data_IF_589328454137
#
_entry.id   IF_589328454137
#
_cell.length_a   1.000
_cell.length_b   1.000
_cell.length_c   1.000
_cell.angle_alpha   90.00
_cell.angle_beta   90.00
_cell.angle_gamma   90.00
#
_symmetry.space_group_name_H-M   'P 1'
#
loop_
_entity.id
_entity.type
_entity.pdbx_description
1 polymer ?
#
# COMPACT_ATOMS: atom_id res chain seq x y z
N UNK A 1 -19.19 0.11 -9.42
CA UNK A 1 -19.33 0.17 -10.61
C UNK A 1 -19.93 -0.05 -10.95
N UNK A 2 -21.46 1.01 -11.38
CA UNK A 2 -22.70 0.98 -12.02
C UNK A 2 -22.50 0.01 -13.38
N UNK A 3 -23.80 -1.06 -13.92
CA UNK A 3 -23.70 -1.64 -15.63
C UNK A 3 -23.02 -0.57 -16.21
N UNK A 4 -23.41 0.84 -16.06
CA UNK A 4 -23.12 2.22 -17.10
C UNK A 4 -21.57 1.71 -17.39
N UNK A 5 -20.96 2.09 -16.20
CA UNK A 5 -19.19 2.18 -16.79
C UNK A 5 -18.71 0.98 -17.94
N UNK A 6 -19.15 -0.07 -17.78
CA UNK A 6 -18.81 -0.83 -18.90
C UNK A 6 -19.14 -0.35 -20.22
N UNK A 7 -20.54 0.35 -20.58
CA UNK A 7 -20.52 0.86 -22.09
C UNK A 7 -20.47 2.21 -22.11
N UNK A 8 -19.99 3.25 -20.99
CA UNK A 8 -20.03 4.74 -21.32
C UNK A 8 -18.44 5.12 -22.45
N UNK A 9 -17.18 3.65 -22.80
CA UNK A 9 -16.94 3.59 -24.01
C UNK A 9 -17.10 3.75 -24.97
N UNK A 10 -18.60 3.05 -25.59
CA UNK A 10 -19.34 2.70 -26.14
C UNK A 10 -20.17 3.87 -26.47
N UNK A 11 -21.04 4.71 -25.73
CA UNK A 11 -21.50 5.23 -25.85
C UNK A 11 -21.00 6.56 -26.32
N UNK A 12 -19.73 6.46 -25.63
CA UNK A 12 -19.25 7.90 -26.16
C UNK A 12 -18.76 7.69 -27.91
N UNK A 13 -17.81 6.45 -28.06
CA UNK A 13 -17.69 6.37 -29.53
C UNK A 13 -18.71 6.46 -30.41
N UNK A 14 -19.89 6.21 -30.39
CA UNK A 14 -20.61 5.89 -31.33
C UNK A 14 -21.67 7.17 -31.43
N UNK A 15 -21.57 8.06 -30.37
CA UNK A 15 -21.58 9.59 -30.17
C UNK A 15 -21.43 10.52 -31.04
N UNK A 16 -19.96 10.13 -30.91
CA UNK A 16 -18.72 11.30 -31.68
C UNK A 16 -18.66 10.95 -33.06
N UNK A 17 -19.00 9.32 -33.35
CA UNK A 17 -18.97 8.99 -34.32
C UNK A 17 -20.29 9.79 -35.33
N UNK A 18 -21.61 9.52 -34.76
CA UNK A 18 -23.24 9.55 -34.80
C UNK A 18 -22.76 10.99 -35.29
N UNK A 19 -22.19 12.28 -34.48
CA UNK A 19 -22.07 13.35 -34.46
C UNK A 19 -21.20 13.80 -36.30
N UNK A 20 -20.12 13.45 -36.21
CA UNK A 20 -19.25 13.33 -37.12
C UNK A 20 -19.82 12.74 -38.37
N UNK A 21 -20.71 11.86 -38.59
CA UNK A 21 -21.24 11.16 -39.87
C UNK A 21 -22.54 12.24 -40.11
N UNK A 22 -23.64 12.88 -39.33
CA UNK A 22 -24.30 13.89 -39.24
C UNK A 22 -23.71 15.64 -40.06
N UNK A 23 -22.67 16.15 -39.00
CA UNK A 23 -21.93 16.85 -39.90
C UNK A 23 -21.13 16.70 -40.75
N UNK A 24 -20.28 15.42 -41.59
CA UNK A 24 -20.38 15.10 -43.04
C UNK A 24 -21.28 15.30 -43.86
N UNK A 25 -22.62 14.88 -43.40
CA UNK A 25 -23.59 14.67 -44.45
C UNK A 25 -24.10 15.95 -44.83
N UNK A 26 -24.50 16.62 -43.77
CA UNK A 26 -24.55 18.34 -43.91
C UNK A 26 -23.81 18.97 -44.85
N UNK A 27 -22.36 18.84 -44.20
CA UNK A 27 -21.35 20.11 -44.82
C UNK A 27 -21.04 19.38 -45.82
N UNK A 28 -20.48 18.20 -46.26
CA UNK A 28 -19.77 17.63 -47.41
C UNK A 28 -20.28 17.38 -48.29
N UNK A 29 -21.27 16.51 -47.95
CA UNK A 29 -22.20 16.06 -49.07
C UNK A 29 -23.85 16.44 -49.49
N UNK A 30 -23.93 17.65 -48.21
CA UNK A 30 -24.96 18.99 -48.90
C UNK A 30 -26.10 17.67 -49.06
N UNK A 31 -26.65 16.70 -47.86
CA UNK A 31 -27.91 15.71 -47.63
C UNK A 31 -29.10 16.81 -47.16
N UNK A 32 -30.21 16.52 -47.59
CA UNK A 32 -31.38 16.98 -47.04
C UNK A 32 -30.90 17.11 -45.42
N UNK A 33 -31.89 18.03 -45.07
CA UNK A 33 -31.59 17.91 -43.53
C UNK A 33 -32.62 17.31 -42.77
N UNK A 34 -33.10 16.36 -42.84
CA UNK A 34 -34.11 15.35 -42.38
C UNK A 34 -33.01 13.99 -42.36
N UNK A 35 -32.56 13.85 -43.71
CA UNK A 35 -31.36 12.72 -43.90
C UNK A 35 -30.32 12.97 -42.64
N UNK A 36 -29.75 14.39 -42.74
CA UNK A 36 -28.61 14.67 -42.21
C UNK A 36 -28.77 14.15 -40.34
N UNK A 37 -30.17 14.32 -40.17
CA UNK A 37 -30.42 14.14 -38.80
C UNK A 37 -30.78 12.77 -37.89
N UNK A 38 -30.81 11.87 -39.14
CA UNK A 38 -30.90 10.64 -38.64
C UNK A 38 -30.11 9.92 -38.22
N UNK A 39 -28.40 10.02 -38.16
CA UNK A 39 -27.70 9.55 -36.96
C UNK A 39 -27.94 10.29 -35.41
N UNK A 40 -28.48 11.06 -35.41
CA UNK A 40 -28.43 12.28 -34.13
C UNK A 40 -29.67 11.32 -33.59
N UNK A 41 -30.31 11.56 -34.23
CA UNK A 41 -32.07 10.85 -33.82
C UNK A 41 -31.72 9.25 -33.11
N UNK A 42 -30.65 8.58 -34.11
CA UNK A 42 -30.21 7.27 -33.46
C UNK A 42 -29.28 7.34 -31.96
N UNK A 43 -28.49 8.13 -32.08
CA UNK A 43 -27.55 8.13 -30.88
C UNK A 43 -28.88 8.52 -29.33
N UNK A 44 -29.40 9.50 -29.75
CA UNK A 44 -30.34 9.59 -28.99
C UNK A 44 -31.86 8.38 -28.24
N UNK A 45 -32.16 7.85 -29.22
CA UNK A 45 -32.54 6.90 -28.91
C UNK A 45 -32.04 5.35 -28.55
N UNK A 46 -30.92 5.11 -29.02
CA UNK A 46 -29.96 3.93 -28.68
C UNK A 46 -29.46 4.34 -27.04
N UNK A 47 -28.58 5.47 -27.01
CA UNK A 47 -27.76 6.22 -26.00
C UNK A 47 -28.51 6.63 -24.92
N UNK A 48 -29.60 7.79 -24.97
CA UNK A 48 -30.23 8.61 -24.31
C UNK A 48 -31.16 7.53 -23.33
N UNK A 49 -31.68 6.70 -23.24
CA UNK A 49 -32.67 6.10 -22.28
C UNK A 49 -31.63 4.82 -21.27
N UNK A 50 -30.22 4.40 -21.86
CA UNK A 50 -29.17 3.93 -21.19
C UNK A 50 -29.20 5.12 -19.91
N UNK A 51 -28.47 6.27 -20.49
CA UNK A 51 -27.83 7.05 -19.57
C UNK A 51 -28.97 7.73 -18.32
N UNK A 52 -30.14 8.08 -19.11
CA UNK A 52 -31.91 8.24 -18.23
C UNK A 52 -31.77 7.41 -17.20
N UNK A 53 -31.66 5.81 -17.35
CA UNK A 53 -31.88 4.65 -16.45
C UNK A 53 -30.97 4.89 -15.36
N UNK A 54 -29.56 5.28 -15.47
CA UNK A 54 -28.61 5.30 -14.62
C UNK A 54 -28.27 6.89 -13.75
N UNK A 55 -28.99 7.72 -13.99
CA UNK A 55 -29.40 9.11 -13.64
C UNK A 55 -30.49 8.71 -12.81
N UNK A 56 -31.66 7.85 -12.84
CA UNK A 56 -32.77 7.66 -12.44
C UNK A 56 -31.99 6.47 -11.34
N UNK A 57 -31.61 5.19 -11.61
CA UNK A 57 -30.76 5.28 -10.30
C UNK A 57 -29.85 5.65 -9.66
N UNK A 58 -29.21 6.97 -9.84
CA UNK A 58 -28.56 7.99 -8.81
C UNK A 58 -29.56 8.44 -7.89
N UNK A 59 -30.70 9.00 -8.92
CA UNK A 59 -31.84 9.91 -8.25
C UNK A 59 -32.62 8.96 -6.64
N UNK A 60 -32.58 7.84 -7.35
CA UNK A 60 -33.32 6.77 -6.21
C UNK A 60 -32.25 6.93 -4.78
N UNK A 61 -31.20 6.75 -5.27
CA UNK A 61 -30.00 6.91 -4.09
C UNK A 61 -29.94 8.13 -3.43
N UNK A 62 -30.68 9.19 -3.46
CA UNK A 62 -30.79 10.69 -3.06
C UNK A 62 -29.49 11.52 -3.60
N UNK A 63 -28.32 10.86 -4.43
CA UNK A 63 -27.08 11.06 -4.95
C UNK A 63 -27.92 12.40 -6.49
N UNK A 64 -27.95 13.32 -5.90
CA UNK A 64 -28.34 14.75 -6.62
C UNK A 64 -27.00 15.24 -7.59
N UNK A 65 -26.23 14.83 -7.91
CA UNK A 65 -25.33 15.22 -8.52
C UNK A 65 -25.53 16.49 -9.98
N UNK A 66 -24.75 16.79 -10.80
CA UNK A 66 -24.79 18.25 -11.68
C UNK A 66 -25.37 17.14 -12.91
N UNK A 67 -24.93 16.18 -13.09
CA UNK A 67 -25.29 15.45 -14.30
C UNK A 67 -26.45 15.09 -14.65
N UNK A 68 -27.97 15.22 -13.52
CA UNK A 68 -29.24 15.69 -13.53
C UNK A 68 -29.55 16.74 -14.63
N UNK A 69 -28.77 17.68 -14.30
CA UNK A 69 -29.32 18.66 -15.35
C UNK A 69 -29.24 18.16 -16.92
N UNK A 70 -28.42 17.25 -17.04
CA UNK A 70 -27.77 16.63 -17.94
C UNK A 70 -28.94 15.57 -18.85
N UNK A 71 -29.37 15.10 -17.80
CA UNK A 71 -30.30 13.83 -18.07
C UNK A 71 -31.56 14.66 -18.50
N UNK A 72 -32.45 15.54 -17.45
CA UNK A 72 -33.23 16.62 -17.73
C UNK A 72 -33.49 17.31 -18.91
N UNK A 73 -32.45 17.45 -19.83
CA UNK A 73 -31.58 18.35 -20.66
C UNK A 73 -32.35 17.48 -21.97
N UNK A 74 -32.16 15.99 -22.01
CA UNK A 74 -31.92 14.79 -23.09
C UNK A 74 -33.69 14.78 -23.79
N UNK A 75 -34.65 14.65 -23.11
CA UNK A 75 -35.95 14.27 -23.25
C UNK A 75 -36.45 15.88 -24.19
N UNK A 76 -36.09 17.24 -23.43
CA UNK A 76 -36.45 18.30 -23.82
C UNK A 76 -36.08 18.38 -25.81
N UNK A 77 -34.47 17.73 -25.34
CA UNK A 77 -33.63 18.10 -26.71
C UNK A 77 -34.21 16.90 -27.84
N UNK A 78 -35.00 16.26 -27.47
CA UNK A 78 -35.38 15.33 -28.59
C UNK A 78 -36.90 15.74 -28.91
N UNK A 79 -38.03 16.02 -27.66
CA UNK A 79 -39.33 16.35 -27.94
C UNK A 79 -39.44 17.93 -28.80
N UNK A 80 -38.35 18.68 -28.65
CA UNK A 80 -37.92 19.88 -29.39
C UNK A 80 -37.21 19.60 -30.77
N UNK A 81 -36.88 18.79 -30.96
CA UNK A 81 -36.33 18.46 -32.47
C UNK A 81 -35.01 18.84 -32.45
N UNK A 82 -34.51 19.41 -31.22
CA UNK A 82 -32.72 19.60 -31.21
C UNK A 82 -32.00 19.01 -30.76
N UNK A 83 -32.06 17.91 -31.91
CA UNK A 83 -31.27 16.58 -32.11
C UNK A 83 -30.15 16.74 -31.57
N UNK A 84 -29.30 17.50 -32.53
CA UNK A 84 -27.68 18.23 -32.42
C UNK A 84 -27.27 18.30 -30.88
N UNK A 85 -28.32 18.94 -30.09
CA UNK A 85 -28.10 19.77 -28.22
C UNK A 85 -28.03 18.37 -27.57
N UNK A 86 -29.22 17.91 -28.19
CA UNK A 86 -29.26 16.25 -27.37
C UNK A 86 -28.03 15.38 -27.42
N UNK A 87 -27.60 15.15 -28.70
CA UNK A 87 -26.52 14.48 -29.07
C UNK A 87 -25.35 15.01 -28.17
N UNK A 88 -25.13 16.10 -28.03
CA UNK A 88 -23.48 16.94 -27.69
C UNK A 88 -24.12 16.27 -26.20
N UNK A 89 -25.04 16.77 -25.71
CA UNK A 89 -25.17 16.49 -24.12
C UNK A 89 -24.80 14.71 -23.99
N UNK A 90 -24.98 13.79 -24.95
CA UNK A 90 -25.09 12.45 -24.23
C UNK A 90 -23.59 12.29 -24.81
N UNK A 91 -23.03 12.94 -25.80
CA UNK A 91 -21.25 12.89 -25.69
C UNK A 91 -20.32 13.16 -24.81
N UNK A 92 -21.23 14.58 -24.01
CA UNK A 92 -20.53 15.57 -22.85
C UNK A 92 -20.27 14.14 -22.05
N UNK A 93 -21.75 13.60 -21.44
CA UNK A 93 -21.86 12.71 -20.41
C UNK A 93 -21.09 11.25 -20.22
N UNK A 94 -21.09 10.53 -21.26
CA UNK A 94 -20.58 9.45 -21.46
C UNK A 94 -19.10 9.68 -21.75
N UNK A 95 -18.89 10.92 -22.40
CA UNK A 95 -17.26 11.42 -22.31
C UNK A 95 -16.15 11.81 -21.37
N UNK A 96 -17.29 12.13 -20.18
CA UNK A 96 -16.65 12.50 -18.99
C UNK A 96 -16.74 11.28 -18.08
N UNK A 97 -17.48 10.49 -18.05
CA UNK A 97 -17.17 9.16 -17.47
C UNK A 97 -16.16 8.18 -18.16
N UNK A 98 -15.96 8.05 -19.12
CA UNK A 98 -14.99 7.52 -20.01
C UNK A 98 -13.75 7.77 -19.19
N UNK A 99 -13.50 9.45 -19.36
CA UNK A 99 -12.00 10.05 -18.93
C UNK A 99 -12.13 9.36 -17.58
N UNK A 100 -13.18 9.75 -16.48
CA UNK A 100 -13.00 9.21 -15.20
C UNK A 100 -12.70 7.68 -14.89
N UNK A 101 -12.79 6.92 -15.30
CA UNK A 101 -12.31 5.45 -15.78
C UNK A 101 -11.35 4.78 -16.12
N UNK A 102 -11.10 5.34 -17.91
CA UNK A 102 -9.81 5.44 -18.48
C UNK A 102 -8.51 6.28 -17.13
N UNK A 103 -8.86 7.00 -16.47
CA UNK A 103 -8.19 7.48 -15.64
C UNK A 103 -7.78 6.79 -13.71
N UNK A 104 -8.63 6.41 -13.53
CA UNK A 104 -8.88 5.57 -12.23
C UNK A 104 -8.01 3.83 -12.93
N UNK A 105 -8.39 3.40 -14.11
CA UNK A 105 -8.11 2.28 -14.28
C UNK A 105 -6.35 2.26 -14.23
N UNK A 106 -5.86 3.24 -14.60
CA UNK A 106 -3.99 3.37 -14.89
C UNK A 106 -4.14 3.12 -13.09
N UNK A 107 -3.69 4.21 -12.23
CA UNK A 107 -4.42 4.00 -10.79
C UNK A 107 -3.81 2.75 -10.42
N UNK A 108 -4.95 1.88 -10.57
CA UNK A 108 -5.36 0.76 -9.67
C UNK A 108 -4.37 -0.53 -9.87
N UNK A 109 -3.72 -0.30 -11.21
CA UNK A 109 -3.13 -1.51 -11.68
C UNK A 109 -1.59 -1.70 -10.88
N UNK A 110 -1.34 -1.14 -10.39
CA UNK A 110 0.20 -0.68 -9.71
C UNK A 110 -0.31 -0.91 -7.61
N UNK A 111 -1.33 -1.03 -7.63
CA UNK A 111 -1.60 -1.73 -6.21
C UNK A 111 -2.19 -3.19 -6.34
N UNK A 112 -2.98 -3.54 -7.58
CA UNK A 112 -3.12 -4.60 -7.59
C UNK A 112 -2.04 -5.57 -7.74
N UNK A 113 -0.66 -5.13 -8.15
CA UNK A 113 0.24 -5.97 -7.85
C UNK A 113 0.65 -6.47 -6.41
N UNK A 114 0.45 -5.32 -5.63
CA UNK A 114 0.64 -5.09 -4.18
C UNK A 114 -0.06 -5.89 -3.14
N UNK A 115 -1.63 -6.29 -3.49
CA UNK A 115 -2.80 -7.02 -2.84
C UNK A 115 -2.45 -8.31 -3.51
N UNK A 116 -1.59 -8.84 -4.75
CA UNK A 116 -1.35 -10.42 -4.77
C UNK A 116 -0.57 -11.20 -4.00
N UNK A 117 0.33 -10.53 -3.04
CA UNK A 117 0.41 -10.88 -1.92
C UNK A 117 0.12 -11.56 -0.80
N UNK A 118 -1.31 -11.66 -0.46
CA UNK A 118 -1.92 -11.77 0.34
C UNK A 118 -2.24 -13.78 0.21
N UNK A 119 -1.56 -14.48 0.87
CA UNK A 119 -2.17 -16.27 0.96
C UNK A 119 -3.71 -16.23 1.14
N UNK A 120 -4.24 -17.07 0.08
CA UNK A 120 -5.51 -17.42 -0.42
C UNK A 120 -5.89 -18.42 0.40
N UNK A 121 -4.87 -19.07 0.38
CA UNK A 121 -4.61 -21.12 0.78
C UNK A 121 -3.70 -20.84 1.99
N UNK A 122 -4.41 -22.13 2.40
CA UNK A 122 -3.00 -22.68 3.55
C UNK A 122 -3.12 -23.82 3.62
N UNK A 123 -2.00 -24.36 4.25
CA UNK A 123 -2.01 -26.18 4.02
C UNK A 123 -2.39 -26.65 5.76
N UNK A 124 -3.43 -27.48 5.93
CA UNK A 124 -3.09 -28.43 6.95
C UNK A 124 -2.88 -29.61 7.14
N UNK A 125 -2.19 -29.81 8.63
CA UNK A 125 -1.92 -31.11 9.00
C UNK A 125 -2.91 -31.90 9.36
N UNK A 126 -3.18 -32.86 8.62
CA UNK A 126 -4.15 -34.27 9.24
C UNK A 126 -3.40 -35.07 9.43
N UNK A 127 -4.48 -36.18 10.13
CA UNK A 127 -3.84 -37.64 10.09
C UNK A 127 -3.49 -38.82 8.99
N UNK A 128 -3.98 -37.78 7.58
CA UNK A 128 -3.23 -38.52 6.69
C UNK A 128 -2.69 -37.72 5.48
N UNK A 129 -2.00 -36.98 6.28
CA UNK A 129 -0.76 -35.58 5.48
C UNK A 129 -1.39 -34.39 5.13
N UNK A 130 -1.06 -33.88 4.47
CA UNK A 130 -1.26 -32.30 4.31
C UNK A 130 -2.43 -32.24 3.28
N UNK A 131 -3.55 -31.19 3.71
CA UNK A 131 -4.46 -30.85 2.73
C UNK A 131 -4.56 -29.18 2.58
N UNK A 132 -4.50 -28.75 1.77
CA UNK A 132 -5.24 -27.41 1.22
C UNK A 132 -6.18 -26.77 1.81
N UNK A 133 -6.38 -26.04 2.68
CA UNK A 133 -8.05 -25.03 2.73
C UNK A 133 -7.43 -23.50 2.13
N UNK A 134 -9.18 -23.16 2.73
CA UNK A 134 -8.99 -21.71 2.04
C UNK A 134 -8.72 -21.17 3.51
N UNK A 135 -8.16 -19.44 3.55
CA UNK A 135 -7.79 -19.40 4.85
C UNK A 135 -8.76 -19.55 5.79
N UNK A 136 -10.59 -18.72 5.08
CA UNK A 136 -11.31 -18.38 6.28
C UNK A 136 -11.61 -19.55 6.95
N UNK A 137 -11.08 -20.65 6.61
CA UNK A 137 -11.61 -22.34 7.22
C UNK A 137 -10.35 -22.54 8.48
N UNK A 138 -9.63 -21.70 8.78
CA UNK A 138 -8.53 -22.08 9.34
C UNK A 138 -9.16 -21.92 10.70
N UNK A 139 -9.62 -22.72 11.80
CA UNK A 139 -10.02 -22.40 13.21
C UNK A 139 -9.16 -22.02 14.09
N UNK A 140 -8.75 -22.26 14.98
CA UNK A 140 -7.94 -21.65 16.74
C UNK A 140 -7.53 -23.53 16.93
N UNK A 141 -6.35 -23.95 17.34
CA UNK A 141 -6.04 -24.79 17.66
C UNK A 141 -5.73 -26.02 16.18
N UNK A 142 -5.95 -25.34 14.94
CA UNK A 142 -5.92 -26.23 13.73
C UNK A 142 -4.31 -26.28 13.23
N UNK A 143 -3.19 -27.39 13.16
CA UNK A 143 -1.78 -27.82 12.54
C UNK A 143 -2.14 -27.31 11.15
N UNK A 144 -0.85 -25.89 10.93
CA UNK A 144 -0.96 -25.62 9.61
C UNK A 144 0.63 -25.85 9.53
N UNK A 145 0.96 -26.39 8.21
CA UNK A 145 1.99 -26.47 7.71
C UNK A 145 2.33 -25.01 6.79
N UNK A 146 3.67 -24.84 6.85
CA UNK A 146 4.40 -23.26 6.21
C UNK A 146 5.02 -23.96 5.67
N UNK A 147 5.08 -23.93 4.35
CA UNK A 147 6.03 -24.69 3.13
C UNK A 147 7.53 -23.46 3.30
N UNK A 148 8.40 -23.85 2.75
CA UNK A 148 9.50 -22.71 2.43
C UNK A 148 9.27 -21.71 1.64
N UNK A 149 9.06 -20.34 1.88
CA UNK A 149 8.96 -19.19 1.18
C UNK A 149 7.39 -18.86 1.29
N UNK A 150 6.56 -19.69 2.23
CA UNK A 150 5.13 -18.83 2.36
C UNK A 150 5.02 -18.16 3.40
N UNK A 151 3.64 -17.42 3.23
CA UNK A 151 3.53 -16.34 4.02
C UNK A 151 2.44 -17.32 5.34
N UNK A 152 2.76 -16.74 6.22
CA UNK A 152 2.22 -17.22 7.54
C UNK A 152 1.02 -16.77 7.50
N UNK A 153 -0.94 -17.52 7.00
CA UNK A 153 -1.95 -17.01 7.14
C UNK A 153 -2.75 -16.77 8.58
N UNK A 154 -2.07 -16.91 9.29
CA UNK A 154 -2.30 -16.77 10.75
C UNK A 154 -1.53 -16.72 12.12
N UNK A 155 -1.86 -16.05 13.19
CA UNK A 155 -1.20 -15.53 14.31
C UNK A 155 -0.54 -17.72 14.85
N UNK A 156 -0.25 -17.83 15.64
CA UNK A 156 0.02 -18.89 16.12
C UNK A 156 1.42 -19.40 16.88
N UNK A 157 1.77 -20.57 16.96
CA UNK A 157 3.07 -21.13 17.39
C UNK A 157 3.75 -22.35 17.01
N UNK A 158 4.90 -22.41 17.25
CA UNK A 158 5.84 -23.07 16.46
C UNK A 158 5.63 -24.73 16.57
N UNK A 159 5.07 -25.91 16.20
CA UNK A 159 4.97 -27.06 17.53
C UNK A 159 6.09 -27.86 17.16
N UNK A 160 5.96 -27.93 15.76
CA UNK A 160 7.52 -29.04 14.76
C UNK A 160 8.28 -27.70 14.17
N UNK A 161 9.34 -28.40 13.97
CA UNK A 161 10.49 -27.63 12.85
C UNK A 161 10.87 -26.72 13.87
N UNK A 162 12.51 -26.20 12.79
CA UNK A 162 13.84 -24.93 12.98
C UNK A 162 13.63 -24.74 12.04
N UNK A 163 13.61 -23.05 11.73
CA UNK A 163 13.81 -22.27 10.87
C UNK A 163 14.08 -20.76 10.94
N UNK A 164 14.02 -19.86 10.28
CA UNK A 164 13.88 -18.88 10.67
C UNK A 164 12.74 -18.07 9.44
N UNK A 165 12.19 -17.14 10.19
CA UNK A 165 10.65 -16.02 9.33
C UNK A 165 11.66 -14.58 9.36
N UNK A 166 11.22 -13.86 8.04
CA UNK A 166 11.22 -12.80 7.58
C UNK A 166 9.61 -11.83 7.99
N UNK A 167 9.84 -11.21 9.34
CA UNK A 167 8.99 -10.24 9.96
C UNK A 167 8.90 -8.88 9.68
N UNK A 168 9.96 -8.70 8.87
CA UNK A 168 10.00 -6.74 8.25
C UNK A 168 8.92 -6.47 8.06
N UNK A 169 8.14 -6.68 7.26
CA UNK A 169 6.81 -6.18 6.74
C UNK A 169 5.79 -5.81 7.53
N UNK A 170 6.12 -6.16 9.23
CA UNK A 170 5.02 -6.36 10.68
C UNK A 170 6.24 -5.35 11.47
N UNK A 171 7.23 -5.93 11.57
CA UNK A 171 8.07 -5.20 12.65
C UNK A 171 8.71 -3.72 12.28
N UNK A 172 9.23 -3.31 10.68
CA UNK A 172 9.86 -2.41 10.43
C UNK A 172 11.65 -3.18 10.52
N UNK A 173 11.85 -4.16 11.18
CA UNK A 173 13.19 -4.77 11.19
C UNK A 173 13.90 -5.24 10.29
N UNK A 174 14.81 -5.64 9.26
CA UNK A 174 14.86 -6.03 7.89
C UNK A 174 15.44 -7.41 8.38
N UNK A 175 15.27 -7.61 9.27
CA UNK A 175 16.21 -9.39 9.88
C UNK A 175 15.02 -10.59 10.03
N UNK A 176 15.52 -11.72 9.76
CA UNK A 176 15.16 -13.06 9.87
C UNK A 176 15.03 -13.69 11.32
N UNK A 177 13.78 -13.84 11.83
CA UNK A 177 13.89 -14.23 13.68
C UNK A 177 14.06 -15.70 13.57
N UNK A 178 14.66 -16.08 14.16
CA UNK A 178 14.74 -17.67 13.92
C UNK A 178 13.34 -18.36 15.22
N UNK A 179 12.83 -19.58 14.36
CA UNK A 179 11.84 -19.97 15.10
C UNK A 179 11.98 -21.91 15.46
N UNK A 180 11.50 -21.72 16.67
CA UNK A 180 12.07 -23.35 17.22
C UNK A 180 10.13 -23.71 18.22
N UNK A 181 10.38 -24.93 18.61
CA UNK A 181 9.22 -25.29 18.94
C UNK A 181 8.84 -24.47 20.30
N UNK A 182 7.25 -23.78 20.64
CA UNK A 182 7.12 -22.52 20.95
C UNK A 182 7.10 -21.80 20.97
N UNK A 183 8.10 -20.91 20.03
CA UNK A 183 8.62 -20.14 19.15
C UNK A 183 6.91 -19.36 19.12
N UNK A 184 6.55 -17.97 18.98
CA UNK A 184 5.32 -17.55 18.18
C UNK A 184 5.74 -17.04 16.98
N UNK A 185 4.32 -16.94 15.93
CA UNK A 185 4.56 -16.82 14.67
C UNK A 185 3.51 -15.80 14.04
N UNK A 186 3.60 -14.91 13.31
CA UNK A 186 2.77 -13.52 13.28
C UNK A 186 2.12 -14.10 11.90
N UNK A 187 0.87 -13.85 11.66
CA UNK A 187 0.34 -13.55 10.88
C UNK A 187 1.09 -13.01 9.47
N UNK A 188 1.85 -12.82 8.41
CA UNK A 188 2.10 -11.92 7.38
C UNK A 188 3.76 -12.28 6.97
N UNK A 189 4.06 -13.11 7.94
CA UNK A 189 5.92 -12.75 7.93
C UNK A 189 5.86 -14.17 6.85
N UNK A 190 7.07 -14.24 6.09
CA UNK A 190 7.61 -15.26 5.18
C UNK A 190 8.35 -15.99 5.83
N UNK A 191 8.17 -17.50 5.65
CA UNK A 191 8.46 -18.51 6.09
C UNK A 191 9.89 -18.47 5.19
N UNK A 192 11.46 -18.83 5.94
CA UNK A 192 12.78 -19.20 5.25
C UNK A 192 12.67 -20.51 4.36
N UNK A 193 13.94 -21.28 4.42
CA UNK A 193 14.08 -22.14 3.69
C UNK A 193 13.34 -23.78 4.44
N UNK A 194 12.98 -23.49 5.65
CA UNK A 194 12.63 -24.77 6.23
C UNK A 194 11.02 -24.79 6.35
N UNK A 195 10.28 -26.23 6.02
CA UNK A 195 8.75 -26.26 6.26
C UNK A 195 8.97 -26.24 8.33
N UNK A 196 7.67 -25.72 8.73
CA UNK A 196 7.51 -25.24 9.98
C UNK A 196 6.27 -25.96 10.35
N UNK A 197 5.58 -26.49 11.59
CA UNK A 197 4.70 -27.17 11.63
C UNK A 197 4.09 -25.83 12.65
N UNK A 198 2.63 -25.52 12.77
CA UNK A 198 2.19 -24.15 13.61
C UNK A 198 0.97 -24.55 14.24
N UNK A 199 0.44 -24.35 15.42
CA UNK A 199 -0.74 -24.36 15.91
C UNK A 199 -1.29 -22.94 15.79
N UNK A 200 -2.53 -23.15 14.86
CA UNK A 200 -3.24 -21.52 14.87
C UNK A 200 -3.27 -20.87 16.54
N UNK A 201 -3.02 -19.78 16.92
CA UNK A 201 -3.88 -19.24 17.86
C UNK A 201 -4.57 -18.44 17.72
N UNK A 202 -5.04 -17.85 16.97
CA UNK A 202 -5.96 -16.98 16.74
C UNK A 202 -7.09 -16.84 15.07
N UNK A 203 -8.33 -16.74 15.05
CA UNK A 203 -8.46 -16.75 13.67
C UNK A 203 -7.93 -15.80 12.54
N UNK A 204 -8.38 -16.13 10.94
CA UNK A 204 -7.72 -15.27 9.94
C UNK A 204 -8.41 -13.91 10.19
N UNK A 205 -9.84 -13.66 10.80
CA UNK A 205 -10.33 -12.01 11.06
C UNK A 205 -9.61 -11.43 12.20
N UNK A 206 -8.70 -12.40 13.47
CA UNK A 206 -8.55 -11.97 14.42
C UNK A 206 -6.94 -11.78 14.59
N UNK A 207 -6.22 -11.94 13.47
CA UNK A 207 -4.78 -12.12 13.99
C UNK A 207 -4.22 -10.78 13.42
N UNK A 208 -2.61 -10.64 14.21
CA UNK A 208 -2.33 -8.97 13.58
C UNK A 208 -2.32 -8.13 11.99
N UNK A 209 -2.42 -8.94 11.25
CA UNK A 209 -2.32 -8.85 10.16
C UNK A 209 -3.75 -8.21 9.47
N UNK A 210 -4.99 -9.22 9.80
CA UNK A 210 -6.50 -8.27 9.29
C UNK A 210 -6.50 -7.34 10.15
N UNK A 211 -6.27 -7.35 11.42
CA UNK A 211 -6.49 -6.27 12.24
C UNK A 211 -5.50 -4.88 11.69
N UNK A 212 -4.43 -5.11 11.34
CA UNK A 212 -3.57 -3.86 10.68
C UNK A 212 -4.67 -3.54 8.98
N UNK A 213 -5.35 -4.82 8.76
CA UNK A 213 -5.31 -4.27 7.03
C UNK A 213 -7.36 -4.13 7.50
N UNK A 214 -7.68 -4.04 8.47
CA UNK A 214 -9.08 -3.72 9.31
C UNK A 214 -8.80 -1.95 8.79
N UNK A 215 -7.82 -1.57 9.96
CA UNK A 215 -7.26 -0.53 9.57
C UNK A 215 -7.28 0.38 8.39
N UNK A 216 -6.29 -0.61 7.55
CA UNK A 216 -5.85 0.36 6.62
C UNK A 216 -7.20 0.44 6.07
N UNK A 217 -8.12 -0.68 5.73
CA UNK A 217 -9.41 -0.38 4.98
C UNK A 217 -10.31 0.32 5.61
N UNK A 218 -10.26 0.32 7.10
CA UNK A 218 -11.23 1.69 7.33
C UNK A 218 -11.00 3.25 6.89
N UNK A 219 -9.92 3.27 6.77
CA UNK A 219 -8.99 4.27 6.35
C UNK A 219 -9.08 4.42 4.71
N UNK A 220 -9.85 3.54 4.29
CA UNK A 220 -9.88 3.47 2.54
C UNK A 220 -10.99 3.75 2.39
N UNK A 221 -12.22 3.91 3.69
CA UNK A 221 -13.55 4.34 2.98
C UNK A 221 -13.51 5.52 2.68
N UNK A 222 -13.10 6.86 2.83
CA UNK A 222 -13.07 8.18 2.38
C UNK A 222 -12.94 9.10 1.18
N UNK A 223 -13.47 9.16 0.31
CA UNK A 223 -13.28 9.76 -0.99
C UNK A 223 -12.56 11.06 -0.52
N UNK A 224 -11.77 11.50 -1.28
CA UNK A 224 -11.42 12.95 -1.43
C UNK A 224 -12.02 13.99 -0.87
N UNK A 225 -11.50 15.15 -0.29
CA UNK A 225 -13.39 15.89 0.38
C UNK A 225 -13.01 17.54 -0.98
N UNK A 226 -12.01 17.34 -2.29
CA UNK A 226 -12.20 17.81 -3.06
C UNK A 226 -13.89 16.95 -4.21
N UNK A 227 -14.08 16.00 -4.26
CA UNK A 227 -14.80 15.22 -4.67
C UNK A 227 -16.34 15.85 -3.84
N UNK A 228 -16.36 15.85 -2.41
CA UNK A 228 -17.38 16.67 -2.00
C UNK A 228 -17.51 17.86 -2.51
N UNK A 229 -16.49 18.37 -2.96
CA UNK A 229 -17.24 19.92 -2.98
C UNK A 229 -17.53 20.17 -4.49
N UNK A 230 -17.01 19.20 -4.99
CA UNK A 230 -17.66 19.00 -6.40
C UNK A 230 -19.39 18.82 -5.70
N UNK A 231 -19.49 17.38 -5.53
CA UNK A 231 -20.76 17.25 -5.39
C UNK A 231 -21.51 17.82 -4.85
N UNK A 232 -21.23 18.65 -3.66
CA UNK A 232 -22.32 20.00 -3.02
C UNK A 232 -22.48 20.94 -3.92
N UNK A 233 -21.45 21.37 -4.41
CA UNK A 233 -21.99 22.53 -5.68
C UNK A 233 -22.99 22.03 -7.08
N UNK A 234 -22.64 21.12 -7.32
CA UNK A 234 -23.81 20.34 -8.31
C UNK A 234 -25.01 19.86 -7.43
N UNK A 235 -25.20 19.84 -6.28
CA UNK A 235 -26.73 19.44 -5.48
C UNK A 235 -27.10 20.53 -5.45
N UNK A 236 -26.28 22.30 -5.10
CA UNK A 236 -27.02 23.60 -4.84
C UNK A 236 -27.20 23.98 -6.24
N UNK A 237 -26.51 24.03 -6.97
CA UNK A 237 -26.45 23.87 -8.63
C UNK A 237 -27.57 23.79 -9.80
N UNK A 238 -27.54 22.22 -9.46
CA UNK A 238 -28.67 21.96 -10.56
C UNK A 238 -30.03 22.45 -9.52
N UNK A 239 -30.82 22.39 -8.37
CA UNK A 239 -32.03 22.57 -8.60
C UNK A 239 -32.36 24.49 -8.66
N UNK A 240 -30.54 25.32 -8.05
CA UNK A 240 -30.77 26.67 -9.13
C UNK A 240 -31.31 26.72 -10.42
N UNK A 241 -30.15 26.21 -11.30
CA UNK A 241 -30.35 26.23 -13.05
C UNK A 241 -31.91 25.88 -13.20
N UNK A 242 -32.05 24.59 -12.86
CA UNK A 242 -33.70 24.29 -13.03
C UNK A 242 -34.63 25.50 -12.43
N UNK A 243 -34.66 26.04 -11.26
CA UNK A 243 -35.30 27.02 -11.01
C UNK A 243 -35.48 28.30 -12.54
N UNK A 244 -33.91 28.65 -12.40
CA UNK A 244 -33.92 29.81 -13.62
C UNK A 244 -34.59 29.01 -15.42
N UNK A 245 -33.98 27.77 -15.36
CA UNK A 245 -34.99 27.62 -16.90
C UNK A 245 -36.36 27.42 -16.86
N UNK A 246 -37.35 27.33 -15.64
CA UNK A 246 -38.60 27.01 -15.50
C UNK A 246 -39.09 28.39 -15.74
N UNK A 247 -38.25 29.57 -14.75
CA UNK A 247 -38.44 30.90 -14.67
C UNK A 247 -38.34 31.65 -15.87
N UNK A 248 -37.26 31.06 -17.00
CA UNK A 248 -37.35 31.43 -18.46
C UNK A 248 -38.33 31.10 -19.39
N UNK A 249 -38.58 29.96 -19.40
CA UNK A 249 -39.67 29.40 -19.64
C UNK A 249 -41.18 29.94 -19.29
N UNK A 250 -41.47 29.88 -18.25
CA UNK A 250 -43.28 30.72 -17.61
C UNK A 250 -43.01 32.40 -18.13
N UNK A 251 -41.82 33.01 -18.33
CA UNK A 251 -41.80 34.50 -18.49
C UNK A 251 -41.74 34.81 -20.32
N UNK A 252 -41.36 33.82 -20.78
CA UNK A 252 -40.97 33.72 -22.18
C UNK A 252 -41.91 32.88 -22.92
N UNK A 253 -42.75 32.25 -22.69
CA UNK A 253 -43.71 30.71 -23.30
C UNK A 253 -42.85 29.81 -23.46
N UNK A 254 -41.59 30.00 -24.01
CA UNK A 254 -40.85 29.00 -24.76
C UNK A 254 -39.54 28.05 -24.41
N UNK A 255 -40.64 27.08 -24.50
CA UNK A 255 -39.64 25.82 -24.45
C UNK A 255 -38.12 25.56 -24.42
N UNK A 256 -37.70 25.89 -25.97
CA UNK A 256 -36.65 26.71 -26.53
C UNK A 256 -35.57 27.13 -25.60
N UNK A 257 -36.12 28.03 -24.70
CA UNK A 257 -35.23 29.14 -23.88
C UNK A 257 -35.08 28.22 -22.46
N UNK A 258 -36.26 27.48 -21.99
CA UNK A 258 -35.44 26.29 -20.82
C UNK A 258 -34.69 25.07 -20.93
N UNK A 259 -34.84 24.24 -22.34
CA UNK A 259 -33.39 23.76 -23.19
C UNK A 259 -32.35 24.65 -22.58
N UNK A 260 -31.86 25.59 -23.56
CA UNK A 260 -30.65 27.06 -23.71
C UNK A 260 -30.06 26.72 -22.50
N UNK A 261 -30.78 27.11 -21.01
CA UNK A 261 -30.74 27.23 -19.62
C UNK A 261 -29.91 25.95 -19.00
N UNK A 262 -31.02 24.88 -19.67
CA UNK A 262 -30.46 23.49 -19.05
C UNK A 262 -29.02 23.41 -19.64
N UNK A 263 -29.03 23.12 -20.88
CA UNK A 263 -27.21 22.86 -21.59
C UNK A 263 -26.52 24.19 -21.17
N UNK A 264 -26.72 25.09 -21.18
CA UNK A 264 -25.61 25.93 -20.68
C UNK A 264 -25.31 25.57 -18.79
N UNK A 265 -25.54 25.45 -18.62
CA UNK A 265 -25.91 25.20 -16.77
C UNK A 265 -25.31 23.98 -16.61
N UNK A 266 -24.94 23.04 -17.69
CA UNK A 266 -25.02 21.79 -17.37
C UNK A 266 -22.85 22.15 -17.11
N UNK A 267 -22.23 22.03 -15.79
CA UNK A 267 -21.26 22.30 -15.25
C UNK A 267 -20.06 20.73 -15.52
N UNK A 268 -19.91 20.22 -16.77
CA UNK A 268 -19.62 19.36 -17.50
C UNK A 268 -17.67 19.54 -16.92
N UNK A 269 -17.06 20.58 -17.51
CA UNK A 269 -15.56 21.40 -17.22
C UNK A 269 -15.28 21.09 -15.68
N UNK A 270 -16.34 21.44 -14.88
CA UNK A 270 -16.09 21.67 -13.84
C UNK A 270 -16.02 20.12 -12.90
N UNK A 271 -16.52 18.96 -13.32
CA UNK A 271 -17.07 17.69 -12.83
C UNK A 271 -15.36 16.97 -13.07
N UNK A 272 -15.20 16.99 -14.57
CA UNK A 272 -13.67 16.67 -15.20
C UNK A 272 -12.24 17.36 -14.64
N UNK A 273 -12.77 18.51 -14.26
CA UNK A 273 -11.27 19.42 -13.11
C UNK A 273 -10.51 18.58 -12.68
N UNK A 274 -11.41 17.90 -11.37
CA UNK A 274 -10.81 17.78 -10.58
C UNK A 274 -10.15 15.61 -10.72
N UNK A 275 -10.86 14.67 -11.14
CA UNK A 275 -10.08 13.63 -12.03
C UNK A 275 -8.85 14.03 -12.23
N UNK A 276 -8.67 14.73 -13.57
CA UNK A 276 -7.74 15.27 -14.47
C UNK A 276 -6.40 15.64 -13.62
N UNK A 277 -6.94 16.80 -12.21
CA UNK A 277 -6.05 17.30 -11.66
C UNK A 277 -5.40 16.13 -11.02
N UNK A 278 -5.64 15.01 -10.23
CA UNK A 278 -5.99 14.24 -9.25
C UNK A 278 -4.49 12.77 -10.50
N UNK A 279 -5.27 12.73 -11.34
CA UNK A 279 -4.39 11.72 -12.37
C UNK A 279 -3.24 12.29 -12.60
N UNK A 280 -3.19 13.72 -13.33
CA UNK A 280 -1.82 14.40 -13.33
C UNK A 280 -1.12 14.21 -12.23
N UNK A 281 -1.28 14.66 -11.12
CA UNK A 281 -0.49 14.28 -9.85
C UNK A 281 -0.05 12.93 -9.48
N UNK A 282 -0.85 12.46 -9.65
CA UNK A 282 -0.65 10.11 -9.30
C UNK A 282 0.22 9.91 -10.18
N UNK A 283 0.54 10.56 -11.47
CA UNK A 283 1.03 10.39 -12.64
C UNK A 283 2.57 11.23 -12.89
N UNK A 284 2.85 12.10 -12.34
CA UNK A 284 3.93 13.09 -12.08
C UNK A 284 4.60 12.70 -10.84
N UNK A 285 3.58 11.67 -9.53
CA UNK A 285 4.55 11.62 -8.62
C UNK A 285 4.96 9.74 -9.06
N UNK A 286 4.61 8.90 -9.62
CA UNK A 286 4.61 7.96 -10.28
C UNK A 286 6.55 8.22 -11.06
N UNK A 287 6.03 9.25 -12.09
CA UNK A 287 7.85 9.57 -12.55
C UNK A 287 8.78 9.95 -11.73
N UNK A 288 8.75 10.29 -10.33
CA UNK A 288 9.61 10.61 -9.55
C UNK A 288 9.70 9.49 -8.49
N UNK A 289 9.39 8.04 -8.71
CA UNK A 289 9.75 7.32 -7.73
C UNK A 289 8.68 7.26 -6.63
N UNK A 290 7.77 8.54 -6.36
CA UNK A 290 6.98 8.39 -5.04
C UNK A 290 5.58 7.13 -5.89
N UNK A 291 5.03 6.62 -4.64
CA UNK A 291 4.08 6.20 -4.93
C UNK A 291 2.38 6.26 -4.01
N UNK A 292 1.71 6.83 -5.09
CA UNK A 292 0.54 7.36 -4.10
C UNK A 292 -0.51 6.19 -4.51
N UNK A 293 -0.59 5.45 -2.84
CA UNK A 293 -1.57 4.56 -3.04
C UNK A 293 -3.18 5.01 -2.65
N UNK A 294 -3.32 5.92 -2.68
CA UNK A 294 -4.72 6.42 -2.08
C UNK A 294 -5.06 8.15 -3.05
N UNK A 295 -5.58 8.27 -3.66
CA UNK A 295 -6.15 9.83 -4.42
C UNK A 295 -5.95 10.99 -3.34
N UNK A 296 -6.68 10.86 -2.09
CA UNK A 296 -6.59 11.35 -1.08
C UNK A 296 -5.92 11.59 -0.35
N UNK A 297 -4.71 11.00 -0.18
CA UNK A 297 -3.14 11.31 0.04
C UNK A 297 -2.57 12.68 -0.43
N UNK A 298 -3.40 12.80 -1.72
CA UNK A 298 -2.25 14.58 -2.31
C UNK A 298 -3.45 15.08 -1.43
N UNK A 299 -4.34 15.33 -0.87
CA UNK A 299 -5.31 16.72 -0.29
C UNK A 299 -4.50 16.28 1.34
N UNK A 300 -4.29 15.35 1.72
CA UNK A 300 -4.17 15.15 3.15
C UNK A 300 -2.63 15.86 3.34
N UNK A 301 -1.89 15.52 2.43
CA UNK A 301 -0.51 16.02 2.25
C UNK A 301 0.15 17.33 2.41
N UNK A 302 -0.97 18.47 1.62
CA UNK A 302 -0.80 19.54 2.00
C UNK A 302 -1.22 20.00 3.51
N UNK A 303 -2.32 19.22 3.92
CA UNK A 303 -2.29 19.98 5.62
C UNK A 303 -1.39 18.89 6.61
N UNK A 304 -0.70 18.81 6.44
CA UNK A 304 0.63 17.69 7.48
C UNK A 304 1.24 18.99 7.69
N UNK A 305 1.26 18.98 8.92
CA UNK A 305 2.17 19.54 9.98
C UNK A 305 2.79 18.52 10.87
N UNK A 306 3.05 17.29 10.73
CA UNK A 306 4.10 16.98 11.72
C UNK A 306 4.38 15.33 11.32
N UNK A 307 5.63 15.26 10.92
CA UNK A 307 6.09 14.23 10.40
C UNK A 307 6.74 12.82 11.48
N UNK A 308 6.08 11.87 11.36
CA UNK A 308 7.13 11.14 12.63
C UNK A 308 7.60 10.38 11.75
N UNK A 309 9.25 9.67 11.72
CA UNK A 309 9.80 9.06 11.34
C UNK A 309 9.87 7.62 11.64
N UNK A 310 10.05 6.68 11.22
CA UNK A 310 10.64 5.46 11.45
C UNK A 310 12.41 5.46 11.19
N UNK A 311 13.08 5.09 12.70
CA UNK A 311 14.49 5.43 12.04
C UNK A 311 14.94 3.82 11.25
N UNK A 312 14.50 2.92 11.58
CA UNK A 312 15.70 1.97 11.05
C UNK A 312 14.98 1.26 9.36
N UNK A 313 15.58 1.33 8.51
CA UNK A 313 15.47 1.51 7.21
C UNK A 313 14.90 2.84 6.38
N UNK A 314 14.16 3.33 7.12
CA UNK A 314 14.01 4.62 7.08
C UNK A 314 14.60 5.89 6.55
N UNK A 315 15.15 6.40 7.98
CA UNK A 315 16.03 7.46 8.04
C UNK A 315 17.54 6.81 7.88
N UNK A 316 17.78 5.39 8.41
CA UNK A 316 18.90 4.57 8.12
C UNK A 316 18.93 3.51 6.90
N UNK A 317 19.68 2.80 7.04
CA UNK A 317 20.30 2.18 5.58
C UNK A 317 20.03 0.46 6.50
N UNK A 318 19.28 0.30 7.78
CA UNK A 318 19.12 -0.83 8.42
C UNK A 318 20.22 -1.51 8.23
N UNK A 319 21.60 -1.37 8.17
CA UNK A 319 22.98 -2.25 8.53
C UNK A 319 23.44 -1.70 9.27
N UNK A 320 23.66 -2.44 10.90
CA UNK A 320 24.57 -1.96 11.52
C UNK A 320 25.74 -2.04 11.22
N UNK A 321 26.91 -1.17 11.74
CA UNK A 321 28.12 -1.65 11.43
C UNK A 321 28.89 -1.24 12.97
N UNK A 322 29.84 -1.79 13.37
CA UNK A 322 30.39 -1.67 14.21
C UNK A 322 31.56 -0.62 14.39
N UNK A 323 31.25 0.36 15.43
CA UNK A 323 31.92 1.55 15.19
C UNK A 323 32.82 1.53 16.32
N UNK A 324 32.84 0.80 17.52
CA UNK A 324 33.65 0.75 18.34
C UNK A 324 34.27 -0.25 19.04
N UNK A 325 35.21 -0.75 19.60
CA UNK A 325 35.53 -2.09 20.46
C UNK A 325 36.48 -1.07 21.52
N UNK A 326 35.90 -1.33 22.54
CA UNK A 326 36.57 -0.84 23.88
C UNK A 326 36.83 -2.75 24.59
N UNK A 327 38.20 -2.56 24.51
CA UNK A 327 38.76 -3.98 25.38
C UNK A 327 39.04 -3.82 26.82
N UNK A 328 38.81 -4.61 27.62
CA UNK A 328 39.18 -4.61 29.08
C UNK A 328 40.94 -4.41 29.40
N UNK A 329 41.22 -4.05 30.26
CA UNK A 329 42.61 -4.02 30.35
C UNK A 329 43.59 -5.05 30.54
N UNK A 330 44.61 -4.99 29.84
CA UNK A 330 45.23 -5.89 29.39
C UNK A 330 45.07 -6.80 29.17
N UNK A 331 44.07 -7.02 27.94
CA UNK A 331 43.52 -7.69 26.62
C UNK A 331 43.98 -7.25 25.31
N UNK A 332 43.86 -8.42 24.46
CA UNK A 332 44.50 -7.16 22.95
C UNK A 332 43.58 -7.61 22.25
N UNK A 333 43.30 -6.23 21.17
CA UNK A 333 41.98 -6.08 20.90
C UNK A 333 41.34 -6.73 19.75
N UNK A 334 43.12 -7.36 19.02
CA UNK A 334 42.98 -8.17 17.71
C UNK A 334 42.63 -9.98 18.57
N UNK A 335 43.34 -9.93 19.36
CA UNK A 335 42.81 -11.38 19.49
C UNK A 335 41.40 -11.43 20.16
N UNK A 336 40.84 -10.66 21.01
CA UNK A 336 39.17 -10.57 21.11
C UNK A 336 38.59 -10.58 20.03
N UNK A 337 38.95 -9.70 19.21
CA UNK A 337 38.14 -9.18 17.58
C UNK A 337 38.20 -10.52 17.05
N UNK A 338 39.20 -11.25 17.04
CA UNK A 338 39.42 -12.58 16.41
C UNK A 338 38.38 -13.42 16.65
N UNK A 339 38.12 -13.96 18.35
CA UNK A 339 37.71 -14.25 18.81
C UNK A 339 36.02 -14.15 18.96
N UNK A 340 35.62 -13.36 18.50
CA UNK A 340 34.20 -12.88 18.65
C UNK A 340 34.18 -13.44 16.92
N UNK A 341 34.71 -12.74 16.34
CA UNK A 341 34.40 -12.99 14.60
C UNK A 341 34.06 -14.57 14.64
N UNK A 342 35.27 -15.26 15.04
CA UNK A 342 34.97 -16.96 14.90
C UNK A 342 33.53 -17.85 15.41
N UNK A 343 33.20 -17.17 16.43
CA UNK A 343 32.34 -17.67 17.21
C UNK A 343 31.08 -16.97 16.12
N UNK A 344 31.00 -15.57 15.61
CA UNK A 344 29.72 -15.02 14.75
C UNK A 344 29.75 -15.48 13.70
N UNK A 345 30.38 -16.41 13.38
CA UNK A 345 30.54 -17.39 12.26
C UNK A 345 29.28 -18.25 11.50
N UNK A 346 28.86 -18.84 12.86
CA UNK A 346 28.18 -20.07 13.28
C UNK A 346 26.43 -19.31 13.58
N UNK A 347 26.87 -17.87 13.70
CA UNK A 347 25.29 -16.86 14.07
C UNK A 347 24.83 -16.43 12.84
N UNK A 348 23.67 -16.38 12.89
CA UNK A 348 22.36 -15.75 12.11
C UNK A 348 21.86 -14.24 12.39
N UNK A 349 22.66 -14.29 13.66
CA UNK A 349 21.88 -12.59 13.99
C UNK A 349 22.81 -11.47 13.38
N UNK A 350 22.44 -10.32 13.01
CA UNK A 350 22.45 -9.16 12.16
C UNK A 350 23.58 -8.65 13.03
N UNK A 351 23.87 -8.65 13.71
CA UNK A 351 25.44 -8.46 14.63
C UNK A 351 26.18 -8.85 14.25
N UNK A 352 26.06 -10.38 13.78
CA UNK A 352 27.55 -11.12 13.21
C UNK A 352 28.09 -10.47 12.40
N UNK A 353 27.57 -10.20 11.62
CA UNK A 353 27.81 -10.18 9.69
C UNK A 353 29.13 -8.46 10.48
N UNK A 354 28.08 -7.82 11.16
CA UNK A 354 29.33 -6.34 11.38
C UNK A 354 30.60 -6.58 12.29
N UNK A 355 30.49 -7.63 13.06
CA UNK A 355 31.84 -8.24 13.53
C UNK A 355 32.29 -8.47 12.68
N UNK A 356 32.14 -10.27 11.63
CA UNK A 356 32.96 -10.39 10.93
C UNK A 356 33.67 -9.20 9.83
N UNK A 357 32.61 -8.45 9.88
CA UNK A 357 33.12 -7.14 8.37
C UNK A 357 34.37 -6.61 9.07
N UNK A 358 34.09 -6.49 10.08
CA UNK A 358 35.18 -5.18 11.25
C UNK A 358 36.21 -6.08 11.25
N UNK A 359 36.57 -7.40 11.90
CA UNK A 359 37.28 -8.33 11.85
C UNK A 359 37.88 -8.28 11.01
N UNK A 360 37.53 -8.10 9.19
CA UNK A 360 37.98 -8.19 8.30
C UNK A 360 38.78 -6.69 7.90
N UNK A 361 38.16 -5.61 7.69
CA UNK A 361 38.51 -4.49 7.73
C UNK A 361 39.98 -4.47 8.30
N UNK A 362 39.83 -4.76 9.63
CA UNK A 362 41.32 -4.64 10.77
C UNK A 362 42.40 -5.75 10.19
N UNK A 363 42.07 -6.61 9.23
CA UNK A 363 42.95 -7.67 8.93
C UNK A 363 43.38 -8.78 9.96
N UNK A 364 41.98 -8.62 10.60
CA UNK A 364 41.92 -9.90 11.74
C UNK A 364 41.48 -11.00 11.40
N UNK A 365 42.59 -12.22 11.04
CA UNK A 365 41.56 -13.23 10.62
C UNK A 365 40.87 -13.91 11.94
N UNK A 366 39.66 -14.29 11.91
CA UNK A 366 39.43 -15.10 12.87
C UNK A 366 39.64 -16.38 13.44
N UNK A 367 40.08 -16.69 14.76
CA UNK A 367 40.16 -18.24 15.13
C UNK A 367 39.19 -19.13 15.00
N UNK A 368 39.87 -20.28 15.35
CA UNK A 368 38.84 -21.53 15.30
C UNK A 368 38.06 -21.56 16.18
N UNK A 369 36.73 -21.64 16.11
CA UNK A 369 36.08 -21.93 17.06
C UNK A 369 35.71 -23.75 17.25
N UNK A 370 35.28 -24.26 18.48
CA UNK A 370 34.88 -25.73 18.61
C UNK A 370 33.94 -25.43 19.58
N UNK A 371 32.46 -25.98 19.90
CA UNK A 371 31.12 -26.18 20.79
C UNK A 371 30.24 -24.74 20.57
N UNK A 372 30.34 -24.78 19.27
CA UNK A 372 29.37 -23.13 19.17
C UNK A 372 28.33 -23.44 19.90
N UNK A 373 27.39 -22.51 20.62
CA UNK A 373 25.95 -22.73 20.57
C UNK A 373 25.58 -21.17 20.95
N UNK A 374 24.36 -21.44 20.23
CA UNK A 374 23.31 -19.66 20.47
C UNK A 374 21.90 -20.26 21.22
N UNK A 375 22.00 -19.93 22.50
CA UNK A 375 20.81 -20.20 23.40
C UNK A 375 19.79 -18.96 22.98
N UNK A 376 18.58 -19.01 22.73
CA UNK A 376 17.69 -18.12 22.91
C UNK A 376 17.83 -16.76 23.80
N UNK A 377 18.00 -15.68 23.97
CA UNK A 377 18.05 -14.62 24.95
C UNK A 377 19.67 -14.53 25.83
N UNK A 378 20.08 -15.65 25.54
CA UNK A 378 21.39 -15.23 25.98
C UNK A 378 22.67 -15.17 25.33
N UNK A 379 22.37 -15.01 24.18
CA UNK A 379 23.53 -15.08 23.19
C UNK A 379 24.33 -16.15 23.01
N UNK A 380 25.59 -16.04 22.24
CA UNK A 380 26.08 -16.86 21.62
C UNK A 380 27.37 -17.65 22.35
N UNK A 381 27.61 -18.68 22.30
CA UNK A 381 28.80 -19.43 23.34
C UNK A 381 29.49 -20.07 22.67
N UNK A 382 31.05 -20.55 22.81
CA UNK A 382 31.68 -21.81 22.72
C UNK A 382 33.45 -21.29 23.00
N UNK A 383 33.92 -22.39 22.85
CA UNK A 383 35.61 -22.37 22.57
C UNK A 383 36.38 -21.88 21.51
N UNK A 384 37.12 -21.11 21.95
CA UNK A 384 37.77 -20.19 20.97
C UNK A 384 39.78 -20.30 21.71
N UNK A 385 40.39 -21.09 20.94
CA UNK A 385 41.96 -21.05 21.45
C UNK A 385 41.75 -21.66 22.87
N UNK A 386 41.22 -22.45 23.13
CA UNK A 386 41.05 -23.36 23.94
C UNK A 386 40.68 -22.13 25.15
N UNK A 387 40.17 -21.15 25.09
CA UNK A 387 39.25 -20.37 26.29
C UNK A 387 37.48 -20.46 26.00
N UNK A 388 36.68 -20.21 26.90
CA UNK A 388 35.35 -20.04 27.05
C UNK A 388 35.23 -18.78 26.56
N UNK A 389 34.34 -18.67 25.42
CA UNK A 389 34.40 -17.48 24.86
C UNK A 389 32.72 -17.52 24.50
N UNK A 390 31.67 -16.35 25.00
CA UNK A 390 30.78 -15.86 24.84
C UNK A 390 30.31 -14.13 24.71
N UNK A 391 29.34 -14.35 23.99
CA UNK A 391 29.13 -12.86 23.33
C UNK A 391 27.25 -12.61 23.70
N UNK A 392 27.00 -11.78 24.21
CA UNK A 392 25.74 -11.38 24.54
C UNK A 392 25.26 -10.08 24.71
N UNK A 393 23.96 -9.58 24.34
CA UNK A 393 23.22 -8.42 24.81
C UNK A 393 23.48 -7.68 25.84
N UNK A 394 23.72 -6.25 25.64
CA UNK A 394 23.56 -6.11 27.07
C UNK A 394 22.94 -5.67 28.53
N UNK A 395 20.99 -6.35 28.06
CA UNK A 395 20.50 -6.84 29.05
C UNK A 395 20.30 -8.20 29.58
N UNK A 396 20.88 -9.13 28.63
CA UNK A 396 22.00 -10.27 28.78
C UNK A 396 23.11 -10.33 30.20
N UNK A 397 23.34 -9.06 30.37
CA UNK A 397 24.81 -9.37 31.55
C UNK A 397 24.36 -9.31 32.95
N UNK A 398 23.03 -8.80 32.97
CA UNK A 398 23.28 -9.58 34.64
C UNK A 398 23.19 -11.10 35.02
N UNK A 399 22.55 -11.94 34.37
CA UNK A 399 23.46 -13.62 34.66
C UNK A 399 24.97 -13.81 34.32
N UNK A 400 25.62 -12.53 33.95
CA UNK A 400 26.88 -12.79 34.01
C UNK A 400 27.91 -12.66 34.94
N UNK A 401 26.83 -12.09 36.38
CA UNK A 401 27.70 -11.91 37.78
C UNK A 401 28.69 -10.97 37.76
N UNK A 402 29.75 -11.18 38.70
CA UNK A 402 30.78 -10.47 38.76
C UNK A 402 31.25 -9.57 37.30
N UNK A 403 31.07 -10.06 36.60
CA UNK A 403 32.18 -9.77 35.08
C UNK A 403 30.94 -8.63 34.58
N UNK A 404 29.59 -8.03 35.58
CA UNK A 404 28.87 -7.01 34.97
C UNK A 404 29.60 -5.35 35.99
N UNK A 405 30.29 -5.35 36.71
CA UNK A 405 30.94 -4.23 37.03
C UNK A 405 32.06 -3.72 36.54
N UNK A 406 32.61 -4.27 35.52
CA UNK A 406 33.81 -3.81 34.90
C UNK A 406 33.38 -3.32 33.59
N UNK A 407 31.83 -3.42 32.64
CA UNK A 407 31.26 -2.94 31.19
C UNK A 407 30.99 -1.50 31.72
N UNK A 408 31.73 -0.66 30.63
CA UNK A 408 31.71 1.14 30.52
C UNK A 408 30.06 0.92 30.44
N UNK A 409 29.55 2.31 30.57
CA UNK A 409 28.53 2.55 30.90
C UNK A 409 27.67 2.85 29.57
N UNK A 410 26.52 2.05 29.56
CA UNK A 410 25.36 2.65 28.03
C UNK A 410 26.16 3.32 27.43
N UNK A 411 26.51 3.36 26.15
CA UNK A 411 26.51 4.04 24.83
C UNK A 411 24.97 4.10 24.12
N UNK A 412 24.94 5.66 23.25
CA UNK A 412 23.88 5.09 22.10
C UNK A 412 24.18 4.20 21.14
N UNK A 413 23.17 3.54 20.39
CA UNK A 413 24.05 2.74 19.63
C UNK A 413 23.33 1.09 20.40
N UNK A 414 23.44 -0.18 19.62
CA UNK A 414 23.22 -1.41 19.53
C UNK A 414 24.50 -1.50 20.33
N UNK A 415 24.68 -2.54 21.47
CA UNK A 415 25.60 -3.02 22.36
C UNK A 415 25.68 -4.93 22.36
N UNK A 416 27.03 -5.04 22.40
CA UNK A 416 27.02 -6.51 22.49
C UNK A 416 28.55 -6.90 23.53
N UNK A 417 28.33 -7.38 24.57
CA UNK A 417 29.31 -7.74 25.07
C UNK A 417 30.02 -8.98 25.50
N UNK A 418 31.47 -9.13 25.18
CA UNK A 418 32.10 -10.35 25.18
C UNK A 418 32.73 -10.34 26.09
N UNK A 419 32.68 -12.33 26.96
CA UNK A 419 33.06 -12.73 27.77
C UNK A 419 33.80 -13.53 27.59
N UNK A 420 35.45 -13.60 27.95
CA UNK A 420 36.20 -14.81 27.94
C UNK A 420 36.53 -15.37 29.30
N UNK A 421 36.38 -16.84 29.66
CA UNK A 421 36.64 -17.13 31.03
C UNK A 421 35.81 -16.88 32.09
N UNK A 422 34.30 -16.42 31.69
CA UNK A 422 33.54 -15.89 32.61
C UNK A 422 34.39 -14.33 33.23
N UNK A 423 35.15 -13.85 32.60
CA UNK A 423 35.24 -12.20 33.15
C UNK A 423 34.77 -11.15 31.86
N UNK A 424 34.75 -10.30 31.52
CA UNK A 424 34.64 -8.75 30.79
C UNK A 424 36.03 -9.13 30.38
N UNK A 425 35.90 -8.94 28.56
CA UNK A 425 36.96 -8.94 27.97
C UNK A 425 36.78 -8.07 26.84
N UNK A 426 35.20 -7.54 26.34
CA UNK A 426 35.57 -6.27 25.34
C UNK A 426 33.76 -5.90 25.20
N UNK A 427 33.70 -4.55 24.86
CA UNK A 427 32.24 -4.16 24.57
C UNK A 427 32.50 -3.79 22.90
N UNK A 428 31.47 -4.44 22.59
CA UNK A 428 31.11 -4.42 20.59
C UNK A 428 29.80 -3.36 20.72
N UNK A 429 30.52 -2.20 20.05
CA UNK A 429 29.14 -1.39 19.76
C UNK A 429 28.84 -0.97 18.10
N UNK A 430 27.76 -0.95 18.17
CA UNK A 430 26.94 -0.33 16.57
C UNK A 430 26.27 0.49 16.03
N UNK A 431 26.09 0.91 15.31
CA UNK A 431 25.22 1.97 14.80
C UNK A 431 25.12 1.85 13.21
N UNK A 432 23.54 2.11 13.38
CA UNK A 432 23.08 1.80 12.18
C UNK A 432 23.38 3.46 11.04
N UNK A 433 24.08 3.15 10.05
CA UNK A 433 24.53 4.55 9.33
C UNK A 433 23.20 5.25 8.36
N UNK A 434 23.58 6.69 9.06
CA UNK A 434 21.95 7.51 8.38
C UNK A 434 22.53 7.51 6.74
N UNK A 435 21.16 7.58 5.90
CA UNK A 435 20.98 7.73 4.66
C UNK A 435 21.76 9.14 4.42
N UNK A 436 22.42 9.27 3.66
CA UNK A 436 23.18 10.38 3.38
C UNK A 436 22.46 11.55 3.02
N UNK A 437 21.05 11.51 2.14
CA UNK A 437 19.86 12.32 1.84
C UNK A 437 19.33 12.58 3.23
N UNK A 438 19.64 12.10 3.93
CA UNK A 438 18.88 12.41 5.51
C UNK A 438 18.37 13.46 5.91
N UNK A 439 20.06 13.82 6.07
CA UNK A 439 20.03 15.40 6.78
C UNK A 439 19.69 16.55 5.83
N UNK A 440 19.57 16.72 4.39
CA UNK A 440 19.08 17.35 3.77
C UNK A 440 17.72 17.13 3.48
N UNK A 441 16.99 15.95 3.68
CA UNK A 441 15.77 15.89 3.55
C UNK A 441 15.03 16.04 4.61
N UNK A 442 15.64 16.36 5.88
CA UNK A 442 15.07 16.78 6.86
C UNK A 442 15.10 18.12 7.23
N UNK A 443 16.06 19.02 6.95
CA UNK A 443 16.38 20.34 6.50
C UNK A 443 15.78 20.84 5.98
N UNK A 444 14.95 20.16 4.51
CA UNK A 444 13.89 20.53 3.49
C UNK A 444 12.82 20.76 3.78
N UNK A 445 12.04 19.48 5.06
CA UNK A 445 10.94 19.84 5.80
C UNK A 445 11.15 20.41 6.59
#
# INVERSE_FOLDING_TARGET
MTAASRWSHVVTAVSALGIAVSLTLRYAFHVAPSVAQIPLIAILVLCGPILLFDLAVELWRRELGADLLAGIAIVPSFVLKQYMAGAIIVLMLSGGDTLEAFAVGTASSVLKALAKRTPTTAHRKTAGGMVEVKVDQIAVGDLLVILPHEISPVDGVVVEGRGTMDESFLTGEPFQISKAPGSTILSGAVNGDTAIVMRATKTPVDSRYAKIMGVVKAAELHPPRVRRLGDQLGALYAPLALIVAVGAWITTGSALRFLAVLVIATPCPLIIAIPIAVIGSISLCARRGIVVKKPIALEQVESCQTIVFDKTGTLTYGRPEMTDLTVAPGQDAGKILGMAAALEQYSRHPLAQAIIDAAKKRGVSPLEASEVGETPGEGLSGVVDGRAVKIVGRKATASLGTAASSIPPTGGGLESVVVVDGAFAALLRFRDEPKAEGSRFIAHL
#
